data_IF_376428357468
#
_entry.id   IF_376428357468
#
_cell.length_a   1.000
_cell.length_b   1.000
_cell.length_c   1.000
_cell.angle_alpha   90.00
_cell.angle_beta   90.00
_cell.angle_gamma   90.00
#
_symmetry.space_group_name_H-M   'P 1'
#
loop_
_entity.id
_entity.type
_entity.pdbx_description
1 polymer ?
#
# COMPACT_ATOMS: atom_id res chain seq x y z
N UNK A 1 8.25 1.59 10.14
CA UNK A 1 8.65 -0.09 9.90
C UNK A 1 8.76 -0.13 8.80
N UNK A 2 9.48 -1.10 8.40
CA UNK A 2 9.84 -1.33 7.30
C UNK A 2 9.33 -2.40 6.66
N UNK A 3 8.19 -2.53 5.19
CA UNK A 3 7.48 -3.93 4.71
C UNK A 3 8.31 -4.59 3.40
N UNK A 4 8.15 -5.78 3.50
CA UNK A 4 8.48 -6.34 1.80
C UNK A 4 6.99 -7.22 1.33
N UNK A 5 7.00 -6.58 0.05
CA UNK A 5 5.98 -7.43 -0.52
C UNK A 5 5.81 -7.47 -2.01
N UNK A 6 5.40 -8.60 -2.35
CA UNK A 6 4.44 -8.04 -3.96
C UNK A 6 2.96 -7.03 -4.22
N UNK A 7 3.36 -6.35 -5.09
CA UNK A 7 2.61 -5.47 -5.23
C UNK A 7 1.32 -6.64 -6.00
N UNK A 8 -0.18 -6.50 -5.42
CA UNK A 8 -1.02 -7.44 -5.68
C UNK A 8 -2.27 -6.42 -6.65
N UNK A 9 -2.18 -5.37 -6.06
CA UNK A 9 -3.18 -4.28 -7.01
C UNK A 9 -3.05 -3.02 -6.67
N UNK A 10 -2.84 -2.02 -7.78
CA UNK A 10 -2.91 -0.72 -6.97
C UNK A 10 -4.62 0.33 -8.03
N UNK A 11 -4.18 1.53 -7.60
CA UNK A 11 -5.14 2.19 -7.96
C UNK A 11 -5.14 3.93 -7.71
N UNK A 12 -5.15 4.73 -8.46
CA UNK A 12 -5.70 5.77 -8.44
C UNK A 12 -6.23 6.32 -7.00
N UNK A 13 -5.85 7.33 -6.24
CA UNK A 13 -6.60 7.54 -4.64
C UNK A 13 -6.77 9.14 -5.35
N UNK A 14 -8.37 9.28 -4.50
CA UNK A 14 -8.77 10.58 -4.99
C UNK A 14 -7.97 11.51 -3.55
N UNK A 15 -7.34 12.75 -3.92
CA UNK A 15 -5.96 13.56 -3.11
C UNK A 15 -6.93 14.41 -1.68
N UNK A 16 -8.49 13.64 -1.03
CA UNK A 16 -9.32 14.66 -0.58
C UNK A 16 -8.70 14.61 1.19
N UNK A 17 -8.17 13.43 1.70
CA UNK A 17 -7.84 13.00 2.91
C UNK A 17 -6.46 13.56 3.16
N UNK A 18 -5.51 12.54 2.31
CA UNK A 18 -4.18 13.06 2.28
C UNK A 18 -3.80 13.77 1.11
N UNK A 19 -3.30 14.73 1.62
CA UNK A 19 -3.06 15.74 0.78
C UNK A 19 -2.27 15.78 -0.25
N UNK A 20 -1.13 14.71 0.18
CA UNK A 20 0.03 14.17 -0.99
C UNK A 20 -0.42 13.05 -1.46
N UNK A 21 -0.94 11.85 -0.88
CA UNK A 21 -0.97 10.76 -1.29
C UNK A 21 -2.14 10.56 -1.88
N UNK A 22 -1.77 9.80 -3.30
CA UNK A 22 -2.64 9.51 -4.87
C UNK A 22 -2.73 8.08 -5.19
N UNK A 23 -2.09 7.42 -4.35
CA UNK A 23 -1.98 6.14 -4.76
C UNK A 23 -2.18 5.14 -3.82
N UNK A 24 -2.88 4.08 -3.75
CA UNK A 24 -3.31 3.30 -3.36
C UNK A 24 -2.99 2.17 -3.82
N UNK A 25 -1.98 1.20 -3.45
CA UNK A 25 -1.56 -0.27 -3.85
C UNK A 25 -2.37 -1.75 -2.78
N UNK A 26 -2.30 -2.34 -2.97
CA UNK A 26 -2.23 -3.75 -2.06
C UNK A 26 -0.96 -4.31 -1.95
N UNK A 27 -0.08 -4.71 -0.98
CA UNK A 27 1.29 -5.50 -1.16
C UNK A 27 0.64 -6.31 -0.06
N UNK A 28 1.06 -7.92 -1.24
CA UNK A 28 1.14 -9.25 -0.35
C UNK A 28 2.01 -9.38 0.63
N UNK A 29 2.69 -9.23 1.35
CA UNK A 29 3.26 -9.09 2.39
C UNK A 29 4.32 -10.15 3.01
N UNK A 30 5.36 -10.72 2.23
CA UNK A 30 6.45 -11.90 2.44
C UNK A 30 6.28 -12.33 3.68
N UNK A 31 6.48 -11.26 5.03
CA UNK A 31 6.28 -11.96 6.13
C UNK A 31 4.91 -11.66 6.59
N UNK A 32 4.08 -12.33 7.38
CA UNK A 32 2.97 -11.90 7.98
C UNK A 32 3.15 -10.24 9.01
N UNK A 33 2.58 -9.45 9.23
CA UNK A 33 2.28 -8.07 10.07
C UNK A 33 1.22 -8.56 10.90
N UNK A 34 1.88 -8.22 12.13
CA UNK A 34 1.18 -8.63 13.34
C UNK A 34 0.44 -7.08 13.64
N UNK A 35 -0.27 -6.91 13.87
CA UNK A 35 -0.74 -5.46 14.04
C UNK A 35 -2.71 -5.36 14.86
N UNK A 36 -1.94 -4.49 16.20
CA UNK A 36 -2.94 -4.99 16.64
C UNK A 36 -3.94 -5.49 17.24
N UNK A 37 -3.37 -6.95 17.53
CA UNK A 37 -4.19 -8.13 17.32
C UNK A 37 -4.31 -8.66 16.05
N UNK A 38 -4.29 -8.31 15.11
CA UNK A 38 -4.30 -8.92 13.75
C UNK A 38 -3.23 -9.39 12.80
N UNK A 39 -3.03 -10.27 12.39
CA UNK A 39 -2.42 -10.92 11.58
C UNK A 39 -2.59 -10.64 10.05
N UNK A 40 -2.06 -9.25 9.31
CA UNK A 40 -2.10 -9.18 7.81
C UNK A 40 -1.15 -9.90 6.82
N UNK A 41 -1.70 -10.41 6.14
CA UNK A 41 -1.21 -11.18 4.85
C UNK A 41 -1.16 -10.05 3.45
N UNK A 42 -2.42 -8.71 3.26
CA UNK A 42 -2.28 -8.68 2.47
C UNK A 42 -2.80 -6.74 2.97
N UNK A 43 -1.64 -5.83 2.78
CA UNK A 43 -1.77 -4.37 3.49
C UNK A 43 -2.05 -3.45 2.34
N UNK A 44 -2.94 -2.56 2.74
CA UNK A 44 -3.30 -1.06 1.63
C UNK A 44 -2.38 -0.37 2.25
N UNK A 45 -1.23 0.30 1.43
CA UNK A 45 -0.24 0.77 0.86
C UNK A 45 -0.67 2.77 0.67
N UNK A 46 -0.63 3.61 1.02
CA UNK A 46 -0.70 5.04 0.41
C UNK A 46 0.64 5.33 0.25
N UNK A 47 0.42 5.60 -1.03
CA UNK A 47 1.76 6.13 -1.63
C UNK A 47 1.79 7.19 -2.04
N UNK A 48 2.53 8.66 -2.74
CA UNK A 48 2.41 9.90 -3.58
C UNK A 48 2.88 9.33 -5.09
N UNK A 49 2.61 10.31 -5.80
CA UNK A 49 2.38 10.17 -7.25
C UNK A 49 4.24 9.56 -7.35
N UNK A 50 5.09 10.29 -6.79
CA UNK A 50 6.60 10.17 -6.84
C UNK A 50 7.02 8.26 -6.75
N UNK A 51 5.61 7.97 -6.01
CA UNK A 51 6.06 6.30 -6.19
C UNK A 51 5.18 5.88 -7.36
N UNK A 52 5.12 6.50 -8.39
CA UNK A 52 3.59 5.71 -9.80
C UNK A 52 4.43 4.89 -10.65
N UNK A 53 5.62 4.37 -10.05
CA UNK A 53 6.64 3.29 -10.90
C UNK A 53 6.53 1.88 -10.70
N UNK A 54 5.64 1.44 -9.33
CA UNK A 54 5.28 0.07 -8.95
C UNK A 54 4.21 -0.48 -9.86
N UNK A 55 4.57 -1.56 -10.78
CA UNK A 55 3.78 -2.44 -11.12
C UNK A 55 2.85 -3.45 -10.41
N UNK A 56 1.97 -4.30 -11.16
CA UNK A 56 1.57 -5.45 -10.14
C UNK A 56 2.59 -6.33 -10.39
N UNK A 57 3.08 -7.00 -9.32
CA UNK A 57 3.97 -8.60 -9.73
C UNK A 57 5.19 -7.77 -9.29
N UNK A 58 5.22 -6.47 -9.27
CA UNK A 58 6.70 -5.66 -8.60
C UNK A 58 6.63 -6.10 -7.36
N UNK A 59 8.10 -6.61 -6.83
CA UNK A 59 8.44 -6.83 -5.36
C UNK A 59 8.93 -5.46 -4.74
N UNK A 60 8.47 -4.78 -3.93
CA UNK A 60 8.64 -4.04 -3.42
C UNK A 60 9.17 -3.54 -1.87
N UNK A 61 10.23 -2.74 -1.56
CA UNK A 61 11.02 -2.75 -0.08
C UNK A 61 10.55 -1.50 0.13
N UNK A 62 9.57 -1.11 1.09
CA UNK A 62 9.46 0.42 1.85
C UNK A 62 9.33 0.74 3.37
N UNK A 63 9.60 1.80 3.50
CA UNK A 63 9.67 2.30 4.90
C UNK A 63 8.45 3.41 5.59
N UNK A 64 7.96 3.09 6.49
CA UNK A 64 6.38 3.90 6.48
C UNK A 64 6.19 3.77 8.31
N UNK A 65 4.87 3.82 8.24
CA UNK A 65 4.36 3.63 9.36
C UNK A 65 2.83 3.36 9.17
N UNK A 66 2.11 2.33 10.24
CA UNK A 66 0.78 1.52 10.14
C UNK A 66 -0.21 2.39 11.08
N UNK A 67 -1.31 2.60 10.43
CA UNK A 67 -2.33 3.69 11.11
C UNK A 67 -3.48 2.82 10.60
N UNK A 68 -4.38 2.86 11.52
CA UNK A 68 -6.08 2.86 11.57
C UNK A 68 -6.99 4.05 10.84
N UNK A 69 -6.99 3.59 9.58
CA UNK A 69 -7.45 5.03 9.18
C UNK A 69 -9.02 4.81 7.94
N UNK A 70 -9.75 5.52 7.82
CA UNK A 70 -10.90 5.44 6.70
C UNK A 70 -10.19 5.41 5.45
N UNK A 71 -10.38 4.81 4.67
CA UNK A 71 -10.08 5.02 3.46
C UNK A 71 -11.51 4.92 2.16
N UNK A 72 -11.38 5.57 0.85
CA UNK A 72 -12.20 5.00 0.22
C UNK A 72 -12.22 4.21 -0.77
N UNK A 73 -13.26 3.35 -0.79
CA UNK A 73 -13.32 2.05 -1.39
C UNK A 73 -13.30 2.11 -2.94
N UNK A 74 -13.68 1.20 -3.57
CA UNK A 74 -13.46 0.68 -5.00
C UNK A 74 -15.06 1.47 -5.00
N UNK A 75 -16.32 2.06 -4.67
CA UNK A 75 -17.21 2.06 -4.58
C UNK A 75 -16.89 3.96 -4.49
N UNK A 76 -16.03 4.53 -4.10
CA UNK A 76 -15.87 5.87 -4.19
C UNK A 76 -16.08 6.65 -3.23
N UNK A 77 -16.78 5.43 -1.79
CA UNK A 77 -17.08 6.16 -0.50
C UNK A 77 -16.04 5.60 0.44
N UNK A 78 -16.04 6.56 1.89
CA UNK A 78 -15.06 6.09 2.77
C UNK A 78 -15.60 4.81 2.98
N UNK A 79 -14.59 4.02 3.36
CA UNK A 79 -14.81 2.42 4.50
C UNK A 79 -16.10 2.80 5.75
N UNK A 80 -16.44 1.69 6.19
CA UNK A 80 -17.52 2.15 7.42
C UNK A 80 -16.49 1.76 8.59
N UNK A 81 -15.69 1.62 8.57
CA UNK A 81 -14.81 1.28 9.82
C UNK A 81 -12.96 1.67 9.37
N UNK A 82 -12.52 1.89 10.56
CA UNK A 82 -11.15 2.48 10.32
C UNK A 82 -10.90 0.82 10.06
N UNK A 83 -9.60 1.29 8.86
CA UNK A 83 -8.80 -0.22 8.18
C UNK A 83 -7.37 -0.03 8.81
N UNK A 84 -6.56 -0.94 8.84
CA UNK A 84 -5.40 -0.86 8.86
C UNK A 84 -4.33 -0.47 7.64
N UNK A 85 -4.18 0.71 7.28
CA UNK A 85 -3.03 1.26 6.04
C UNK A 85 -1.36 1.34 6.49
N UNK A 86 -0.61 1.33 5.78
CA UNK A 86 0.25 1.10 5.39
C UNK A 86 0.43 2.77 5.01
N UNK A 87 1.33 3.68 5.04
CA UNK A 87 1.51 5.10 4.92
C UNK A 87 2.83 4.95 4.88
N UNK A 88 3.76 5.53 3.33
CA UNK A 88 4.89 5.22 2.95
C UNK A 88 5.41 6.78 2.83
N UNK A 89 6.78 6.43 3.72
CA UNK A 89 7.76 7.57 3.80
C UNK A 89 8.44 7.70 2.64
N UNK A 90 9.02 6.55 2.72
CA UNK A 90 10.18 6.39 1.43
C UNK A 90 10.40 5.09 1.32
N UNK A 91 10.69 5.06 -0.25
CA UNK A 91 11.28 3.43 -0.88
C UNK A 91 12.27 3.21 -0.81
N UNK A 92 12.93 1.37 -0.52
CA UNK A 92 14.36 1.27 -0.48
C UNK A 92 14.09 0.68 -1.50
N UNK A 93 13.56 0.00 -2.76
CA UNK A 93 13.87 -0.85 -3.43
C UNK A 93 12.39 -1.46 -4.35
N UNK A 94 13.18 -1.40 -5.11
CA UNK A 94 11.87 -1.89 -6.29
C UNK A 94 12.42 -2.77 -7.34
N UNK A 95 12.23 -3.86 -7.03
CA UNK A 95 12.49 -5.43 -8.17
C UNK A 95 11.30 -5.87 -9.09
N UNK A 96 11.57 -5.23 -10.21
CA UNK A 96 10.08 -5.43 -11.38
C UNK A 96 10.09 -6.60 -11.29
N UNK A 97 8.61 -7.25 -11.33
CA UNK A 97 8.53 -8.26 -12.26
C UNK A 97 9.17 -9.39 -13.25
N UNK A 98 9.61 -10.36 -13.29
CA UNK A 98 10.29 -10.72 -14.50
C UNK A 98 9.18 -11.05 -15.56
N UNK A 99 9.05 -10.04 -17.00
CA UNK A 99 8.15 -9.58 -18.09
C UNK A 99 8.05 -11.31 -18.40
N UNK A 100 7.47 -11.68 -18.34
CA UNK A 100 6.89 -13.35 -19.37
C UNK A 100 6.74 -12.83 -20.95
N UNK A 101 7.79 -12.05 -21.56
CA UNK A 101 7.39 -12.24 -23.06
C UNK A 101 6.48 -13.37 -23.68
#
# INVERSE_FOLDING_TARGET
>A
MRITGTVFKKRTYPKHHYKKMDHLSFLEVKDNISFDGDVLKIIPVLSQKSMECWNIGDEIDVEGEMKYIRIITSLGKLSLLPVPVFIVKTIKEIKPSPITS
#
